data_IF_067618905662
#
_entry.id   IF_067618905662
#
_cell.length_a   1.000
_cell.length_b   1.000
_cell.length_c   1.000
_cell.angle_alpha   90.00
_cell.angle_beta   90.00
_cell.angle_gamma   90.00
#
_symmetry.space_group_name_H-M   'P 1'
#
loop_
_entity.id
_entity.type
_entity.pdbx_description
1 polymer ?
#
# COMPACT_ATOMS: atom_id res chain seq x y z
N UNK A 1 -19.95 6.62 3.12
CA UNK A 1 -20.97 7.66 3.55
C UNK A 1 -20.53 7.69 5.03
N UNK A 2 -20.88 9.09 5.12
CA UNK A 2 -20.14 9.17 6.82
C UNK A 2 -21.27 8.80 8.00
N UNK A 3 -21.37 7.88 8.65
CA UNK A 3 -22.78 7.51 9.35
C UNK A 3 -21.81 8.89 10.34
N UNK A 4 -22.29 9.92 10.46
CA UNK A 4 -22.06 10.56 11.68
C UNK A 4 -22.38 10.36 13.23
N UNK A 5 -21.46 9.74 13.55
CA UNK A 5 -21.12 9.53 14.97
C UNK A 5 -21.18 10.94 16.37
N UNK A 6 -20.73 11.03 16.93
CA UNK A 6 -21.04 12.16 17.74
C UNK A 6 -20.47 11.91 19.27
N UNK A 7 -19.30 12.38 19.34
CA UNK A 7 -18.81 11.81 20.69
C UNK A 7 -19.29 13.30 21.96
N UNK A 8 -19.56 12.88 23.13
CA UNK A 8 -20.23 13.73 24.34
C UNK A 8 -19.10 13.34 25.29
N UNK A 9 -19.10 14.11 26.25
CA UNK A 9 -18.88 14.13 27.70
C UNK A 9 -19.80 14.26 28.59
N UNK A 10 -20.75 13.36 29.34
CA UNK A 10 -22.37 14.05 30.60
C UNK A 10 -21.13 14.10 31.93
N UNK A 11 -21.57 15.22 32.80
CA UNK A 11 -21.14 15.03 33.98
C UNK A 11 -22.28 14.37 34.81
N UNK A 12 -21.14 14.03 36.21
CA UNK A 12 -22.54 13.02 36.73
C UNK A 12 -23.97 13.97 37.31
N UNK A 13 -24.97 13.43 37.16
CA UNK A 13 -26.47 14.23 36.88
C UNK A 13 -27.01 14.78 36.16
N UNK A 14 -26.01 14.79 34.88
CA UNK A 14 -26.75 14.82 33.39
C UNK A 14 -27.22 13.81 32.89
N UNK A 15 -28.41 13.66 32.31
CA UNK A 15 -29.15 13.02 31.74
C UNK A 15 -29.04 13.10 29.96
N UNK A 16 -28.78 12.14 29.05
CA UNK A 16 -28.92 12.59 27.68
C UNK A 16 -29.84 11.95 27.65
N UNK A 17 -31.05 12.41 26.24
CA UNK A 17 -32.07 12.21 25.54
C UNK A 17 -31.91 11.17 24.40
N UNK A 18 -32.34 10.25 25.58
CA UNK A 18 -32.16 8.48 24.72
C UNK A 18 -33.55 8.72 23.11
N UNK A 19 -33.91 9.59 23.02
CA UNK A 19 -34.93 9.75 22.08
C UNK A 19 -34.21 10.03 21.22
N UNK A 20 -33.46 10.81 21.32
CA UNK A 20 -32.60 11.38 19.93
C UNK A 20 -31.42 10.68 19.35
N UNK A 21 -30.29 10.31 20.42
CA UNK A 21 -29.12 9.66 20.64
C UNK A 21 -29.44 8.41 21.04
N UNK A 22 -29.00 7.07 20.26
CA UNK A 22 -28.98 5.98 20.79
C UNK A 22 -26.99 5.86 21.24
N UNK A 23 -26.69 5.65 22.99
CA UNK A 23 -25.24 5.09 23.06
C UNK A 23 -24.61 4.09 22.65
N UNK A 24 -23.81 4.13 21.74
CA UNK A 24 -23.23 3.11 20.84
C UNK A 24 -21.61 2.97 21.94
N UNK A 25 -21.08 3.30 23.04
CA UNK A 25 -19.78 3.16 23.43
C UNK A 25 -19.42 3.74 24.47
N UNK A 26 -19.36 3.58 25.98
CA UNK A 26 -19.52 4.60 27.07
C UNK A 26 -18.02 4.37 27.59
N UNK A 27 -17.61 5.36 27.85
CA UNK A 27 -16.42 5.16 29.15
C UNK A 27 -16.09 5.83 29.96
N UNK A 28 -15.93 5.08 31.41
CA UNK A 28 -15.99 5.87 32.96
C UNK A 28 -14.84 7.00 32.77
N UNK A 29 -15.09 7.86 32.91
CA UNK A 29 -13.99 8.67 33.72
C UNK A 29 -14.07 9.45 34.81
N UNK A 30 -13.15 9.42 36.30
CA UNK A 30 -12.82 10.21 36.94
C UNK A 30 -14.25 11.22 37.46
N UNK A 31 -14.13 12.33 36.37
CA UNK A 31 -15.13 13.65 36.68
C UNK A 31 -16.03 13.39 35.25
N UNK A 32 -17.05 12.12 35.25
CA UNK A 32 -17.79 11.81 33.83
C UNK A 32 -17.81 11.05 32.86
N UNK A 33 -18.40 10.61 32.09
CA UNK A 33 -18.70 9.04 31.18
C UNK A 33 -18.72 10.31 29.79
N UNK A 34 -17.43 9.75 29.08
CA UNK A 34 -17.57 9.57 27.42
C UNK A 34 -18.50 8.71 26.95
N UNK A 35 -19.09 9.60 25.85
CA UNK A 35 -20.25 8.62 24.83
C UNK A 35 -19.99 8.69 23.97
N UNK A 36 -20.07 8.12 23.18
CA UNK A 36 -19.84 7.49 21.46
C UNK A 36 -21.65 7.60 21.46
N UNK A 37 -21.92 8.52 20.28
CA UNK A 37 -23.36 8.40 20.09
C UNK A 37 -23.84 8.12 18.85
N UNK A 38 -24.81 7.41 18.42
CA UNK A 38 -25.26 8.12 16.86
C UNK A 38 -26.58 8.57 17.00
N UNK A 39 -27.25 9.26 16.02
CA UNK A 39 -28.70 9.94 15.74
C UNK A 39 -29.73 8.67 15.90
N UNK A 40 -30.71 8.84 16.37
CA UNK A 40 -31.29 7.72 16.28
C UNK A 40 -32.60 8.32 15.41
N UNK A 41 -32.95 7.41 14.35
CA UNK A 41 -34.21 7.86 13.05
C UNK A 41 -35.13 6.85 13.42
N UNK A 42 -36.20 7.40 13.33
CA UNK A 42 -37.52 6.58 13.23
C UNK A 42 -38.05 6.57 12.27
N UNK A 43 -37.49 5.37 11.98
CA UNK A 43 -37.90 4.12 10.13
C UNK A 43 -39.57 4.81 9.92
N UNK A 44 -40.45 4.85 10.99
CA UNK A 44 -41.82 6.21 10.45
C UNK A 44 -41.73 6.84 9.64
N UNK A 45 -40.98 7.76 9.33
CA UNK A 45 -40.16 9.39 8.94
C UNK A 45 -39.80 8.54 7.11
N UNK A 46 -39.32 7.22 7.07
CA UNK A 46 -39.07 7.19 5.45
C UNK A 46 -40.30 7.02 4.99
N UNK A 47 -40.02 7.78 3.51
CA UNK A 47 -40.99 7.06 2.43
C UNK A 47 -40.51 5.67 1.92
N UNK A 48 -40.93 5.18 2.01
CA UNK A 48 -40.71 3.55 1.38
C UNK A 48 -41.53 3.31 0.09
N UNK A 49 -40.17 2.92 -1.37
CA UNK A 49 -40.42 2.31 -2.24
C UNK A 49 -39.91 0.82 -2.64
N UNK A 50 -41.22 0.37 -3.08
CA UNK A 50 -40.86 -1.22 -3.38
C UNK A 50 -40.42 -1.44 -4.56
N UNK A 51 -39.98 -2.59 -5.06
CA UNK A 51 -39.68 -3.17 -6.51
C UNK A 51 -38.83 -4.84 -6.07
N UNK A 52 -39.74 -5.10 -7.06
CA UNK A 52 -39.45 -6.37 -7.91
C UNK A 52 -38.47 -6.63 -8.74
N UNK A 53 -37.01 -7.37 -8.23
CA UNK A 53 -36.31 -6.87 -9.52
C UNK A 53 -35.73 -5.53 -9.45
N UNK A 54 -34.32 -5.53 -10.12
CA UNK A 54 -33.73 -4.05 -10.00
C UNK A 54 -34.78 -3.09 -10.89
N UNK A 55 -34.72 -1.94 -10.25
CA UNK A 55 -35.47 -0.84 -10.95
C UNK A 55 -34.50 -0.39 -11.83
N UNK A 56 -35.26 0.73 -13.18
CA UNK A 56 -34.42 1.13 -13.73
C UNK A 56 -34.52 2.37 -13.24
N UNK A 57 -33.01 2.36 -13.19
CA UNK A 57 -32.96 3.78 -11.77
C UNK A 57 -32.85 5.39 -13.37
N UNK A 58 -33.58 5.22 -14.66
CA UNK A 58 -34.15 5.95 -15.08
C UNK A 58 -35.62 6.53 -14.88
N UNK A 59 -36.49 5.75 -14.14
CA UNK A 59 -37.85 5.65 -14.06
C UNK A 59 -37.65 6.02 -12.41
N UNK A 60 -36.35 6.30 -11.64
CA UNK A 60 -36.55 6.64 -10.62
C UNK A 60 -35.98 8.10 -10.50
N UNK A 61 -35.33 8.28 -11.71
CA UNK A 61 -34.77 10.13 -11.92
C UNK A 61 -35.75 10.45 -12.45
N UNK A 62 -36.88 9.66 -13.21
CA UNK A 62 -38.30 10.90 -14.26
C UNK A 62 -39.31 11.19 -12.87
N UNK A 63 -39.35 9.91 -11.87
CA UNK A 63 -39.96 10.74 -10.95
C UNK A 63 -39.53 11.83 -9.86
N UNK A 64 -39.19 13.01 -10.50
CA UNK A 64 -38.52 14.27 -10.10
C UNK A 64 -38.89 14.76 -8.96
N UNK A 65 -39.99 14.74 -8.29
CA UNK A 65 -40.66 15.61 -6.90
C UNK A 65 -40.14 14.90 -5.99
N UNK A 66 -39.37 13.52 -5.91
CA UNK A 66 -39.77 12.73 -5.18
C UNK A 66 -37.88 12.54 -4.18
N UNK A 67 -37.06 13.31 -4.95
CA UNK A 67 -36.02 13.54 -3.91
C UNK A 67 -35.09 14.87 -3.90
N UNK A 68 -35.44 15.64 -4.96
CA UNK A 68 -34.82 16.63 -5.00
C UNK A 68 -35.69 18.16 -4.35
N UNK A 69 -36.62 18.07 -3.59
CA UNK A 69 -36.90 18.48 -2.82
C UNK A 69 -37.35 18.81 -1.24
N UNK A 70 -37.41 17.06 -1.01
CA UNK A 70 -37.75 17.01 0.76
C UNK A 70 -35.92 16.87 1.35
N UNK A 71 -36.65 17.26 2.70
CA UNK A 71 -35.59 16.75 3.92
C UNK A 71 -35.57 15.44 3.95
N UNK A 72 -36.43 14.36 3.49
CA UNK A 72 -36.79 12.87 4.03
C UNK A 72 -36.09 12.16 3.57
N UNK A 73 -35.57 11.21 4.16
CA UNK A 73 -35.16 9.76 3.71
C UNK A 73 -35.59 8.70 2.81
N UNK A 74 -35.39 8.19 2.17
CA UNK A 74 -35.90 7.28 1.07
C UNK A 74 -35.63 5.71 1.59
N UNK A 75 -36.29 4.89 1.28
CA UNK A 75 -36.17 3.50 1.84
C UNK A 75 -36.72 2.88 0.16
N UNK A 76 -35.80 2.09 -0.12
CA UNK A 76 -35.41 1.37 -1.37
C UNK A 76 -35.66 0.10 -1.39
N UNK A 77 -36.81 -0.50 -0.95
CA UNK A 77 -36.56 -2.25 -0.70
C UNK A 77 -37.03 -3.12 -2.46
N UNK A 78 -35.91 -3.56 -2.24
CA UNK A 78 -35.71 -4.54 -3.32
C UNK A 78 -36.07 -6.33 -3.17
N UNK A 79 -37.07 -6.67 -3.64
CA UNK A 79 -36.90 -7.98 -3.62
C UNK A 79 -36.16 -8.78 -4.54
N UNK A 80 -35.19 -9.88 -4.27
CA UNK A 80 -35.03 -10.98 -5.22
C UNK A 80 -33.92 -10.76 -6.60
N UNK A 81 -33.20 -9.77 -5.87
CA UNK A 81 -31.92 -9.24 -6.37
C UNK A 81 -30.61 -9.37 -5.76
N UNK A 82 -29.50 -9.80 -6.47
CA UNK A 82 -28.07 -9.25 -6.18
C UNK A 82 -27.19 -8.30 -6.01
N UNK A 83 -26.87 -7.27 -4.93
CA UNK A 83 -26.42 -6.02 -4.84
C UNK A 83 -25.34 -5.48 -5.48
N UNK A 84 -24.60 -6.94 -6.22
CA UNK A 84 -23.73 -6.44 -6.68
C UNK A 84 -23.17 -4.90 -7.80
N UNK A 85 -24.00 -4.89 -8.64
CA UNK A 85 -23.79 -3.68 -9.79
C UNK A 85 -24.63 -2.38 -9.26
N UNK A 86 -25.78 -2.58 -8.85
CA UNK A 86 -26.65 -1.28 -8.65
C UNK A 86 -25.59 -0.36 -7.29
N UNK A 87 -25.14 -0.88 -6.06
CA UNK A 87 -24.89 -0.03 -4.81
C UNK A 87 -23.43 0.88 -5.35
N UNK A 88 -23.05 0.33 -6.33
CA UNK A 88 -21.79 1.38 -7.00
C UNK A 88 -22.12 2.53 -7.87
N UNK A 89 -23.36 2.52 -9.04
CA UNK A 89 -23.93 2.95 -9.76
C UNK A 89 -24.81 4.06 -8.52
N UNK A 90 -25.66 3.46 -7.31
CA UNK A 90 -26.37 4.41 -6.42
C UNK A 90 -25.63 5.48 -5.44
N UNK A 91 -24.41 4.73 -5.83
CA UNK A 91 -23.26 4.98 -4.61
C UNK A 91 -22.54 6.79 -5.36
N UNK A 92 -22.61 6.84 -6.38
CA UNK A 92 -22.21 7.60 -7.69
C UNK A 92 -23.34 9.04 -7.41
N UNK A 93 -24.01 8.81 -6.83
CA UNK A 93 -25.70 9.61 -7.57
C UNK A 93 -25.51 11.13 -6.16
N UNK A 94 -25.94 12.35 -6.60
CA UNK A 94 -25.83 13.47 -6.03
C UNK A 94 -26.78 13.36 -4.72
N UNK A 95 -27.87 12.09 -4.37
CA UNK A 95 -28.58 12.05 -3.48
C UNK A 95 -28.61 10.83 -2.71
N UNK A 96 -27.43 10.10 -3.06
CA UNK A 96 -26.96 8.62 -2.44
C UNK A 96 -26.94 8.57 -0.90
N UNK A 97 -26.53 10.18 -0.27
CA UNK A 97 -26.71 10.51 1.36
C UNK A 97 -28.25 10.16 1.31
N UNK A 98 -29.46 10.29 0.64
CA UNK A 98 -31.00 10.15 1.61
C UNK A 98 -31.62 8.75 0.99
N UNK A 99 -30.51 7.72 0.14
CA UNK A 99 -31.59 6.48 0.12
C UNK A 99 -30.78 5.37 1.16
N UNK A 100 -31.64 4.54 1.63
CA UNK A 100 -31.68 3.66 2.39
C UNK A 100 -31.92 2.12 1.68
N UNK A 101 -30.95 1.27 0.93
CA UNK A 101 -31.50 0.12 0.56
C UNK A 101 -31.53 -0.68 1.47
N UNK A 102 -32.28 -1.55 0.73
CA UNK A 102 -32.85 -2.75 1.34
C UNK A 102 -33.18 -4.07 0.86
N UNK A 103 -32.12 -5.20 0.88
CA UNK A 103 -32.26 -5.98 -0.42
C UNK A 103 -32.92 -7.08 0.72
N UNK A 104 -33.96 -8.17 -0.07
CA UNK A 104 -34.97 -9.15 0.41
C UNK A 104 -34.32 -10.37 -0.43
N UNK A 105 -34.11 -11.40 0.48
CA UNK A 105 -33.81 -12.42 -0.35
C UNK A 105 -35.11 -13.32 -0.55
N UNK A 106 -35.70 -14.69 -1.30
CA UNK A 106 -36.63 -14.91 -1.25
C UNK A 106 -37.18 -15.19 -0.24
N UNK A 107 -37.00 -15.74 0.86
CA UNK A 107 -37.32 -16.17 2.46
C UNK A 107 -37.65 -14.85 3.63
N UNK A 108 -37.11 -14.02 2.76
CA UNK A 108 -37.56 -12.61 4.09
C UNK A 108 -38.91 -12.46 4.14
N UNK A 109 -39.46 -12.01 4.73
CA UNK A 109 -40.63 -11.63 5.29
C UNK A 109 -41.18 -10.76 4.43
N UNK A 110 -42.53 -10.38 4.82
CA UNK A 110 -42.74 -9.17 3.76
C UNK A 110 -43.18 -7.52 4.92
N UNK A 111 -41.50 -7.06 4.12
CA UNK A 111 -41.25 -5.87 4.18
C UNK A 111 -42.54 -4.77 4.99
N UNK A 112 -42.13 -4.51 6.06
CA UNK A 112 -42.81 -3.44 6.96
C UNK A 112 -41.83 -2.57 8.05
N UNK A 113 -42.21 -1.33 7.64
CA UNK A 113 -41.60 -0.55 9.00
C UNK A 113 -42.00 -0.86 10.46
N UNK A 114 -43.15 -0.86 10.46
CA UNK A 114 -43.70 -1.40 11.68
C UNK A 114 -43.60 -2.38 12.05
N UNK A 115 -43.17 -4.01 11.64
CA UNK A 115 -42.45 -5.09 12.00
C UNK A 115 -41.28 -5.47 12.66
N UNK A 116 -40.80 -5.34 13.99
CA UNK A 116 -39.90 -5.56 14.53
C UNK A 116 -38.11 -5.04 14.00
N UNK A 117 -38.26 -6.46 13.16
CA UNK A 117 -37.83 -7.05 12.15
C UNK A 117 -36.52 -5.70 11.17
N UNK A 118 -37.50 -4.92 10.27
CA UNK A 118 -37.45 -4.26 9.98
C UNK A 118 -36.99 -2.69 10.70
N UNK A 119 -37.80 -2.53 11.48
CA UNK A 119 -37.80 -1.50 12.62
C UNK A 119 -36.21 -1.17 13.39
N UNK A 120 -35.80 -2.36 14.03
CA UNK A 120 -34.81 -2.12 14.00
C UNK A 120 -33.46 -2.05 13.52
N UNK A 121 -33.49 -2.66 12.13
CA UNK A 121 -32.49 -2.07 11.50
C UNK A 121 -32.52 -1.31 10.77
N UNK A 122 -33.57 -0.38 10.43
CA UNK A 122 -33.66 0.94 9.75
C UNK A 122 -32.97 1.71 10.27
N UNK A 123 -33.51 1.40 11.80
CA UNK A 123 -32.67 2.63 13.22
C UNK A 123 -31.60 2.87 13.06
N UNK A 124 -30.44 1.84 12.56
CA UNK A 124 -29.33 2.08 12.33
C UNK A 124 -28.92 2.96 11.15
N UNK A 125 -30.07 3.32 10.37
CA UNK A 125 -29.81 4.81 9.29
C UNK A 125 -28.52 3.77 8.25
N UNK A 126 -28.17 2.89 8.29
CA UNK A 126 -27.19 2.07 7.21
C UNK A 126 -27.96 2.06 5.91
N UNK A 127 -26.48 2.84 5.07
CA UNK A 127 -26.87 2.93 3.48
C UNK A 127 -27.45 1.46 3.09
N UNK A 128 -26.89 0.56 3.47
CA UNK A 128 -27.03 -0.74 2.63
C UNK A 128 -27.37 -1.43 3.43
N UNK A 129 -28.80 -2.32 3.23
CA UNK A 129 -29.25 -3.28 4.36
C UNK A 129 -29.72 -4.97 3.57
N UNK A 130 -29.01 -5.82 3.96
CA UNK A 130 -29.30 -7.09 3.45
C UNK A 130 -29.79 -7.98 3.92
N UNK A 131 -31.25 -8.13 3.61
CA UNK A 131 -31.35 -9.72 4.54
C UNK A 131 -31.48 -10.93 3.82
N UNK A 132 -30.56 -11.68 4.22
CA UNK A 132 -30.88 -13.01 3.77
C UNK A 132 -30.81 -14.09 4.94
N UNK A 133 -31.50 -15.53 4.77
CA UNK A 133 -31.59 -16.44 5.47
C UNK A 133 -31.96 -15.54 6.87
N UNK A 134 -33.00 -14.98 6.79
CA UNK A 134 -33.45 -14.20 8.69
C UNK A 134 -32.02 -13.56 9.06
N UNK A 135 -30.85 -13.09 8.34
CA UNK A 135 -30.08 -12.41 9.35
C UNK A 135 -29.37 -11.28 8.04
N UNK A 136 -29.17 -10.23 9.12
CA UNK A 136 -28.84 -8.83 8.26
C UNK A 136 -27.30 -8.64 8.00
N UNK A 137 -27.12 -8.54 7.17
CA UNK A 137 -25.46 -7.83 6.56
C UNK A 137 -25.80 -7.00 5.85
N UNK A 138 -24.34 -6.92 5.29
CA UNK A 138 -24.11 -6.14 4.12
C UNK A 138 -23.15 -6.74 3.45
N UNK A 139 -22.64 -6.23 2.05
CA UNK A 139 -21.73 -6.60 0.97
C UNK A 139 -20.47 -6.03 1.03
N UNK A 140 -19.38 -6.52 1.76
CA UNK A 140 -18.41 -6.05 1.35
C UNK A 140 -17.40 -7.03 0.42
N UNK A 141 -16.76 -6.06 -0.62
CA UNK A 141 -15.98 -6.16 -1.39
C UNK A 141 -14.68 -6.88 -0.79
N UNK A 142 -14.45 -8.03 -0.83
CA UNK A 142 -13.11 -8.42 -0.70
C UNK A 142 -12.24 -9.29 -1.56
N UNK A 143 -11.24 -8.34 -1.82
CA UNK A 143 -10.15 -9.12 -2.91
C UNK A 143 -10.05 -10.35 -2.68
N UNK A 144 -10.31 -11.44 -3.65
CA UNK A 144 -9.57 -13.17 -3.42
C UNK A 144 -8.30 -12.15 -3.71
N UNK A 145 -6.91 -12.73 -2.46
CA UNK A 145 -5.93 -13.04 -2.98
C UNK A 145 -5.46 -14.23 -4.02
N UNK A 146 -4.57 -13.61 -5.51
CA UNK A 146 -4.66 -14.46 -6.62
C UNK A 146 -3.38 -15.15 -6.13
N UNK A 147 -3.82 -16.63 -5.43
CA UNK A 147 -2.80 -17.27 -4.49
C UNK A 147 -2.38 -18.30 -5.41
N UNK A 148 -3.69 -18.91 -6.15
CA UNK A 148 -2.82 -19.92 -7.04
C UNK A 148 -2.32 -19.85 -8.81
N UNK A 149 -2.05 -18.34 -9.03
CA UNK A 149 -1.65 -18.13 -10.60
C UNK A 149 -0.25 -17.85 -10.41
N UNK A 150 0.63 -17.17 -9.31
CA UNK A 150 2.03 -17.22 -8.72
C UNK A 150 2.68 -18.49 -8.75
N UNK A 151 1.96 -19.43 -7.85
CA UNK A 151 2.55 -20.44 -7.88
C UNK A 151 3.28 -21.29 -8.83
N UNK A 152 2.45 -21.50 -10.23
CA UNK A 152 2.92 -21.84 -11.52
C UNK A 152 4.19 -20.82 -11.78
N UNK A 153 3.83 -20.23 -11.84
CA UNK A 153 5.14 -19.01 -12.17
C UNK A 153 6.86 -19.46 -11.76
N UNK A 154 6.64 -19.99 -10.61
CA UNK A 154 7.96 -20.01 -9.99
C UNK A 154 8.73 -21.50 -10.11
N UNK A 155 7.98 -22.37 -10.86
CA UNK A 155 8.87 -23.85 -11.00
C UNK A 155 9.95 -23.38 -12.32
N UNK A 156 9.40 -22.69 -12.37
CA UNK A 156 10.85 -22.03 -13.65
C UNK A 156 12.20 -22.09 -13.04
N UNK A 157 12.26 -22.40 -11.96
CA UNK A 157 13.70 -22.26 -11.50
C UNK A 157 14.53 -23.53 -12.42
N UNK A 158 14.13 -24.78 -12.72
CA UNK A 158 14.19 -25.66 -13.50
C UNK A 158 14.75 -25.38 -14.64
N UNK A 159 14.77 -24.30 -15.24
CA UNK A 159 15.35 -23.88 -16.68
C UNK A 159 16.00 -22.94 -17.10
N UNK A 160 17.45 -23.68 -17.89
CA UNK A 160 18.43 -23.04 -18.09
C UNK A 160 17.94 -22.07 -19.42
N UNK A 161 18.56 -20.60 -19.41
CA UNK A 161 18.42 -19.60 -20.35
C UNK A 161 19.70 -19.37 -21.36
N UNK A 162 19.69 -19.83 -22.49
CA UNK A 162 20.72 -19.39 -23.68
C UNK A 162 22.41 -19.66 -22.93
N UNK A 163 22.24 -20.84 -21.71
CA UNK A 163 23.40 -21.06 -21.57
C UNK A 163 23.86 -20.11 -19.81
N UNK A 164 22.48 -19.57 -19.31
CA UNK A 164 22.55 -19.21 -18.06
C UNK A 164 22.04 -20.12 -17.19
N UNK A 165 22.58 -20.94 -16.39
CA UNK A 165 22.40 -21.94 -15.04
C UNK A 165 22.17 -20.87 -13.91
N UNK A 166 20.59 -20.86 -13.85
CA UNK A 166 20.06 -20.32 -12.42
C UNK A 166 20.24 -20.74 -11.26
N UNK A 167 20.63 -20.00 -10.24
CA UNK A 167 20.30 -21.32 -8.90
C UNK A 167 20.03 -20.64 -7.91
N UNK A 168 19.76 -19.44 -8.53
CA UNK A 168 18.40 -18.77 -7.13
C UNK A 168 17.82 -17.33 -8.00
N UNK A 169 17.07 -17.00 -7.15
CA UNK A 169 15.76 -15.88 -7.98
C UNK A 169 15.62 -14.69 -6.27
N UNK A 170 15.41 -14.00 -6.72
CA UNK A 170 14.43 -12.76 -6.11
C UNK A 170 13.31 -12.26 -6.31
N UNK A 171 12.29 -12.74 -5.66
CA UNK A 171 11.11 -11.80 -5.95
C UNK A 171 11.06 -10.52 -5.45
N UNK A 172 10.02 -9.51 -6.15
CA UNK A 172 10.10 -8.46 -5.56
C UNK A 172 8.66 -8.11 -5.56
N UNK A 173 8.41 -7.14 -5.21
CA UNK A 173 7.06 -6.63 -5.10
C UNK A 173 6.66 -5.25 -6.07
N UNK A 174 6.02 -5.08 -6.35
CA UNK A 174 5.47 -3.51 -6.87
C UNK A 174 4.98 -2.78 -5.97
N UNK A 175 4.44 -2.67 -4.43
CA UNK A 175 3.88 -1.88 -3.81
C UNK A 175 4.76 -1.64 -2.74
N UNK A 176 5.84 -0.58 -2.50
CA UNK A 176 6.41 -0.75 -1.23
C UNK A 176 5.99 0.05 -0.17
N UNK A 177 4.43 -0.26 -0.26
CA UNK A 177 3.85 0.54 0.79
C UNK A 177 3.54 -0.16 2.34
N UNK A 178 4.09 0.63 3.40
CA UNK A 178 4.09 0.41 4.63
C UNK A 178 2.71 0.58 5.74
N UNK A 179 2.31 0.22 5.13
CA UNK A 179 0.53 -0.27 5.41
C UNK A 179 0.50 -1.48 5.20
N UNK A 180 -0.01 -2.43 6.24
CA UNK A 180 -0.11 -3.51 5.88
C UNK A 180 -1.68 -3.78 4.79
N UNK A 181 -1.39 -3.73 4.38
CA UNK A 181 -2.70 -3.80 2.88
C UNK A 181 -2.04 -5.21 2.71
N UNK A 182 -2.39 -5.98 3.20
CA UNK A 182 -2.72 -7.76 3.68
C UNK A 182 -3.42 -8.23 1.85
N UNK A 183 -4.75 -7.11 1.58
CA UNK A 183 -5.21 -7.69 0.57
C UNK A 183 -5.07 -7.20 -0.65
N UNK A 184 -4.14 -6.05 -0.78
CA UNK A 184 -3.44 -5.63 -2.21
C UNK A 184 -2.02 -5.67 -2.50
N UNK A 185 -1.04 -6.21 -1.66
CA UNK A 185 -0.04 -6.33 -2.09
C UNK A 185 0.02 -7.06 -3.07
N UNK A 186 -0.10 -6.87 -4.84
CA UNK A 186 0.36 -7.54 -5.64
C UNK A 186 1.74 -8.15 -5.81
N UNK A 187 2.22 -9.01 -5.70
CA UNK A 187 3.51 -9.46 -6.13
C UNK A 187 4.03 -9.58 -7.54
N UNK A 188 5.05 -9.30 -7.79
CA UNK A 188 5.99 -9.06 -9.58
C UNK A 188 6.55 -10.09 -9.45
N UNK A 189 5.77 -11.13 -9.93
CA UNK A 189 6.00 -12.53 -10.49
C UNK A 189 7.03 -12.60 -11.89
N UNK A 190 6.47 -11.17 -12.16
CA UNK A 190 7.16 -11.03 -14.01
C UNK A 190 8.52 -10.58 -13.70
N UNK A 191 8.94 -9.87 -12.87
CA UNK A 191 10.37 -9.54 -12.58
C UNK A 191 11.31 -9.66 -11.05
N UNK A 192 12.12 -10.32 -11.90
CA UNK A 192 13.46 -11.10 -10.87
C UNK A 192 14.23 -10.67 -10.64
N UNK A 193 14.80 -10.81 -9.51
CA UNK A 193 16.72 -11.02 -9.50
C UNK A 193 17.40 -12.07 -10.01
N UNK A 194 18.40 -12.60 -10.70
CA UNK A 194 18.53 -13.73 -10.46
C UNK A 194 19.91 -13.46 -9.96
N UNK A 195 20.40 -14.94 -9.83
CA UNK A 195 22.10 -15.23 -9.74
C UNK A 195 22.43 -16.58 -10.27
N UNK A 196 22.99 -17.15 -11.21
CA UNK A 196 23.98 -18.10 -11.91
C UNK A 196 24.92 -18.31 -12.44
N UNK A 197 25.25 -19.38 -13.25
CA UNK A 197 26.56 -19.42 -13.40
C UNK A 197 26.49 -19.37 -15.16
N UNK A 198 27.68 -18.62 -15.57
CA UNK A 198 27.25 -18.40 -17.40
C UNK A 198 27.83 -19.91 -17.93
N UNK A 199 28.36 -20.34 -19.22
CA UNK A 199 28.62 -20.83 -20.10
C UNK A 199 30.44 -20.93 -19.98
N UNK A 200 30.89 -19.77 -19.19
CA UNK A 200 32.32 -20.23 -19.30
C UNK A 200 32.68 -20.07 -18.08
N UNK A 201 31.81 -21.08 -16.84
CA UNK A 201 32.04 -20.90 -15.85
C UNK A 201 31.93 -19.11 -14.79
N UNK A 202 32.08 -18.66 -15.15
CA UNK A 202 32.01 -17.37 -14.15
C UNK A 202 30.30 -17.08 -14.17
N UNK A 203 30.15 -16.26 -12.61
CA UNK A 203 29.05 -16.76 -11.54
C UNK A 203 28.39 -14.93 -12.08
N UNK A 204 27.30 -14.80 -12.53
CA UNK A 204 26.64 -13.62 -12.68
C UNK A 204 25.33 -13.38 -12.04
N UNK A 205 24.98 -12.07 -11.45
CA UNK A 205 24.11 -11.54 -11.14
C UNK A 205 23.30 -10.61 -11.95
N UNK A 206 21.96 -10.82 -11.94
CA UNK A 206 21.45 -9.56 -12.73
C UNK A 206 19.73 -9.24 -12.56
N UNK A 207 19.36 -8.75 -13.53
CA UNK A 207 17.58 -8.26 -13.55
C UNK A 207 17.09 -8.99 -14.64
N UNK A 208 15.61 -9.85 -14.53
CA UNK A 208 15.35 -10.54 -15.37
C UNK A 208 13.61 -10.34 -15.32
N UNK A 209 13.10 -10.41 -16.76
CA UNK A 209 11.75 -10.93 -16.75
C UNK A 209 11.65 -12.29 -16.92
N UNK A 210 10.20 -12.46 -16.13
CA UNK A 210 9.71 -13.64 -16.34
C UNK A 210 8.58 -14.31 -18.00
N UNK A 211 8.97 -14.81 -18.86
CA UNK A 211 8.56 -14.66 -19.94
C UNK A 211 6.91 -16.00 -19.89
N UNK A 212 6.00 -15.37 -19.58
CA UNK A 212 4.56 -16.62 -19.87
C UNK A 212 4.53 -17.22 -20.87
N UNK A 213 4.63 -16.92 -22.08
CA UNK A 213 4.75 -17.75 -22.92
C UNK A 213 5.45 -18.88 -23.59
N UNK A 214 7.02 -18.65 -23.11
CA UNK A 214 7.80 -19.67 -23.25
C UNK A 214 8.30 -20.31 -22.32
N UNK A 215 7.48 -19.76 -20.63
CA UNK A 215 7.70 -20.06 -19.48
C UNK A 215 9.23 -20.62 -18.76
N UNK A 216 9.97 -19.37 -19.07
CA UNK A 216 11.26 -18.87 -18.84
C UNK A 216 12.24 -17.54 -18.52
N UNK A 217 12.50 -17.82 -17.62
CA UNK A 217 13.50 -15.92 -17.09
C UNK A 217 14.18 -15.77 -18.14
N UNK A 218 13.97 -14.37 -18.16
CA UNK A 218 14.78 -13.79 -19.57
C UNK A 218 15.74 -13.07 -18.81
N UNK A 219 16.99 -12.98 -18.79
CA UNK A 219 17.94 -11.99 -18.11
C UNK A 219 17.74 -10.24 -19.27
N UNK A 220 18.23 -9.44 -18.28
CA UNK A 220 18.25 -8.01 -19.44
C UNK A 220 19.47 -8.21 -19.97
N UNK A 221 19.81 -7.50 -21.11
CA UNK A 221 20.65 -7.49 -21.96
C UNK A 221 22.01 -6.98 -20.90
N UNK A 222 21.73 -5.86 -20.26
CA UNK A 222 22.82 -4.37 -19.95
C UNK A 222 23.01 -5.10 -17.94
N UNK A 223 21.67 -4.68 -17.81
CA UNK A 223 21.42 -5.34 -16.18
C UNK A 223 22.11 -6.53 -15.73
N UNK A 224 23.09 -6.81 -15.93
CA UNK A 224 23.75 -8.08 -15.36
C UNK A 224 25.41 -7.67 -14.85
N UNK A 225 25.84 -8.28 -13.88
CA UNK A 225 26.82 -8.35 -12.69
C UNK A 225 27.43 -9.15 -12.74
N UNK A 226 28.89 -9.22 -12.71
CA UNK A 226 29.87 -10.02 -11.93
C UNK A 226 29.47 -10.07 -10.67
N UNK A 227 29.16 -11.53 -10.10
CA UNK A 227 29.32 -11.90 -8.71
C UNK A 227 30.59 -11.83 -7.48
N UNK A 228 30.96 -10.99 -6.79
CA UNK A 228 32.12 -10.97 -5.89
C UNK A 228 32.50 -11.96 -6.14
N UNK A 229 33.56 -12.87 -5.70
CA UNK A 229 33.60 -13.90 -4.81
C UNK A 229 33.32 -14.53 -3.49
N UNK A 230 33.64 -13.16 -2.70
CA UNK A 230 32.90 -13.50 -1.56
C UNK A 230 31.59 -13.39 -1.08
N UNK A 231 30.59 -13.55 -1.88
CA UNK A 231 29.33 -13.55 -2.00
C UNK A 231 28.41 -14.72 -2.29
N UNK A 232 27.58 -15.17 -1.61
CA UNK A 232 27.13 -16.32 -2.38
C UNK A 232 25.54 -16.23 -3.17
N UNK A 233 25.36 -17.19 -3.60
CA UNK A 233 24.06 -17.36 -4.94
C UNK A 233 23.04 -16.19 -3.93
N UNK A 234 22.85 -16.83 -2.87
CA UNK A 234 21.61 -15.79 -2.09
C UNK A 234 21.70 -14.92 -2.31
N UNK A 235 23.30 -14.52 -0.81
CA UNK A 235 23.55 -13.02 -1.42
C UNK A 235 23.72 -11.77 -2.44
N UNK A 236 24.03 -12.39 -3.28
CA UNK A 236 24.06 -12.13 -4.71
C UNK A 236 23.13 -11.35 -5.38
N UNK A 237 21.99 -12.44 -5.20
CA UNK A 237 20.63 -11.92 -6.03
C UNK A 237 20.04 -11.07 -5.31
N UNK A 238 20.08 -10.23 -3.73
CA UNK A 238 19.46 -9.57 -3.43
C UNK A 238 19.74 -8.55 -3.83
N UNK A 239 20.92 -7.91 -4.35
CA UNK A 239 21.53 -6.68 -5.03
C UNK A 239 20.76 -6.11 -6.46
N UNK A 240 20.97 -6.68 -7.39
CA UNK A 240 20.81 -5.97 -8.88
C UNK A 240 19.21 -4.89 -8.70
N UNK A 241 18.20 -5.49 -8.49
CA UNK A 241 16.84 -4.58 -8.77
C UNK A 241 16.89 -3.35 -7.51
N UNK A 242 17.09 -3.79 -6.58
CA UNK A 242 16.73 -3.46 -5.04
C UNK A 242 17.83 -1.75 -5.35
N UNK A 243 19.46 -2.21 -5.36
CA UNK A 243 20.14 -1.27 -5.93
C UNK A 243 19.95 -0.31 -7.29
N UNK A 244 19.70 -1.28 -8.35
CA UNK A 244 19.01 -0.32 -9.56
C UNK A 244 18.06 0.82 -9.17
N UNK A 245 17.25 0.73 -8.38
CA UNK A 245 16.65 1.63 -8.24
C UNK A 245 16.83 2.86 -7.47
N UNK A 246 17.29 1.99 -6.20
CA UNK A 246 18.34 3.56 -5.25
C UNK A 246 18.63 4.12 -5.74
N UNK A 247 20.06 3.41 -6.72
CA UNK A 247 20.75 4.55 -7.93
C UNK A 247 20.06 5.26 -9.01
N UNK A 248 19.14 4.36 -9.43
CA UNK A 248 17.96 5.63 -10.09
C UNK A 248 17.37 6.82 -9.51
N UNK A 249 17.09 6.17 -8.54
CA UNK A 249 16.05 7.47 -7.84
C UNK A 249 16.99 8.32 -7.40
N UNK A 250 18.25 8.31 -6.58
CA UNK A 250 19.05 9.31 -6.07
C UNK A 250 19.84 9.71 -7.07
N UNK A 251 20.54 9.09 -7.48
CA UNK A 251 21.77 10.14 -8.67
C UNK A 251 20.85 10.30 -9.87
N UNK A 252 20.03 9.97 -10.66
CA UNK A 252 19.97 9.91 -11.52
C UNK A 252 18.49 11.04 -11.75
N UNK A 253 17.76 10.38 -10.88
CA UNK A 253 16.60 11.41 -10.99
C UNK A 253 16.60 12.65 -10.29
N UNK A 254 16.84 12.44 -8.41
CA UNK A 254 16.93 13.36 -7.93
C UNK A 254 18.47 13.94 -7.82
N UNK A 255 19.43 13.63 -8.39
CA UNK A 255 20.59 13.99 -8.79
C UNK A 255 21.29 14.91 -7.33
N UNK A 256 21.24 13.40 -6.31
CA UNK A 256 21.27 13.84 -4.82
C UNK A 256 22.95 14.08 -4.89
N UNK A 257 23.21 15.87 -4.56
CA UNK A 257 24.27 15.48 -3.65
C UNK A 257 24.79 15.95 -2.22
N UNK A 258 26.10 16.28 -2.14
CA UNK A 258 26.69 15.93 -0.71
C UNK A 258 26.46 17.36 -0.09
N UNK A 259 26.19 16.79 1.39
CA UNK A 259 25.70 17.77 2.39
C UNK A 259 23.93 18.44 2.00
N UNK A 260 22.94 17.74 1.03
CA UNK A 260 21.75 17.88 1.13
C UNK A 260 21.21 16.96 1.95
N UNK A 261 20.11 17.75 2.52
CA UNK A 261 19.38 16.92 3.42
C UNK A 261 18.28 15.81 2.96
N UNK A 262 17.98 14.24 3.31
CA UNK A 262 17.42 14.01 2.53
C UNK A 262 16.57 13.08 3.11
N UNK A 263 15.20 13.08 3.29
CA UNK A 263 14.44 11.56 4.15
C UNK A 263 14.28 10.62 3.34
N UNK A 264 14.54 9.49 4.28
CA UNK A 264 14.10 7.85 3.50
C UNK A 264 13.03 7.32 4.05
N UNK A 265 12.15 7.26 3.68
CA UNK A 265 10.60 6.63 4.32
C UNK A 265 11.22 4.85 4.56
N UNK A 266 10.40 4.13 5.25
CA UNK A 266 10.78 2.61 5.50
C UNK A 266 11.92 2.34 5.22
N UNK A 267 12.70 2.80 5.79
CA UNK A 267 14.63 2.97 6.24
C UNK A 267 14.98 1.12 6.24
N UNK A 268 14.07 0.41 6.91
CA UNK A 268 14.34 -1.04 6.75
C UNK A 268 13.62 -1.99 5.39
N UNK A 269 13.39 -1.37 4.62
CA UNK A 269 12.83 -1.78 3.49
C UNK A 269 13.98 -2.22 2.53
N UNK A 270 14.22 -3.09 1.48
CA UNK A 270 15.21 -3.51 1.23
C UNK A 270 15.72 -2.47 0.25
N UNK A 271 14.75 -1.01 -0.24
CA UNK A 271 15.43 -0.02 -0.94
C UNK A 271 15.28 0.84 -0.15
N UNK A 272 14.76 1.08 1.09
CA UNK A 272 15.20 1.72 1.82
C UNK A 272 16.54 1.63 2.54
N UNK A 273 17.23 0.60 2.91
CA UNK A 273 18.57 0.03 3.10
C UNK A 273 19.33 0.56 2.24
N UNK A 274 19.12 0.34 0.84
CA UNK A 274 20.23 0.75 0.00
C UNK A 274 20.20 1.97 -0.81
N UNK A 275 19.00 3.37 0.14
CA UNK A 275 18.63 3.92 -0.49
C UNK A 275 19.72 4.74 0.87
N UNK A 276 19.59 4.49 2.02
CA UNK A 276 20.38 4.92 2.78
C UNK A 276 21.85 4.48 2.84
N UNK A 277 22.46 3.64 2.80
CA UNK A 277 24.16 3.06 2.11
C UNK A 277 24.64 4.23 0.78
N UNK A 278 23.80 4.44 0.04
CA UNK A 278 24.18 5.61 -0.86
C UNK A 278 23.78 6.85 -0.55
N UNK A 279 23.31 7.33 0.28
CA UNK A 279 22.81 8.42 0.99
C UNK A 279 23.87 9.11 1.96
N UNK A 280 24.50 8.36 2.48
CA UNK A 280 25.62 7.92 3.66
C UNK A 280 26.78 8.17 2.62
N UNK A 281 26.93 7.17 1.79
CA UNK A 281 28.49 7.33 0.48
C UNK A 281 28.02 8.82 0.13
N UNK A 282 27.66 9.37 -0.21
CA UNK A 282 27.53 10.64 -0.62
C UNK A 282 27.45 11.89 -0.31
N UNK A 283 27.63 11.54 1.65
CA UNK A 283 27.58 12.29 2.88
C UNK A 283 26.70 13.38 2.57
N UNK A 284 25.32 12.50 2.44
CA UNK A 284 24.04 13.43 2.49
C UNK A 284 23.60 13.41 4.34
N UNK A 285 22.93 14.43 4.51
CA UNK A 285 22.38 14.82 6.26
C UNK A 285 21.09 13.88 5.96
N UNK A 286 20.84 12.69 6.07
CA UNK A 286 19.89 11.94 6.71
C UNK A 286 18.61 11.39 7.40
N UNK A 287 17.94 11.89 7.16
CA UNK A 287 16.66 11.84 8.33
C UNK A 287 15.87 10.11 7.87
N UNK A 288 15.53 9.22 8.63
CA UNK A 288 14.85 8.20 8.22
C UNK A 288 13.79 7.98 8.98
N UNK A 289 12.82 7.06 8.37
CA UNK A 289 11.37 6.97 9.03
C UNK A 289 11.20 5.43 9.39
N UNK A 290 11.08 4.93 10.13
CA UNK A 290 10.77 3.25 10.44
C UNK A 290 9.31 3.05 10.88
N UNK A 291 8.71 1.91 10.59
CA UNK A 291 7.58 1.46 11.10
C UNK A 291 7.31 1.52 12.71
N UNK A 292 8.16 0.73 13.12
CA UNK A 292 8.05 0.23 13.79
C UNK A 292 9.48 0.51 15.25
N UNK A 293 9.42 0.48 16.29
CA UNK A 293 10.66 0.87 17.26
C UNK A 293 11.14 -0.12 17.54
N UNK A 294 10.95 -1.79 16.91
CA UNK A 294 11.81 -3.15 16.88
C UNK A 294 12.64 -3.69 15.87
N UNK A 295 12.30 -2.56 14.79
CA UNK A 295 13.41 -2.14 13.45
C UNK A 295 14.27 -1.08 13.84
N UNK A 296 14.34 -0.09 14.84
CA UNK A 296 15.75 0.85 14.96
C UNK A 296 16.82 -0.23 15.58
N UNK A 297 16.91 -0.95 16.38
CA UNK A 297 18.11 -1.58 16.89
C UNK A 297 18.60 -2.17 15.66
N UNK A 298 17.93 -2.74 14.20
CA UNK A 298 18.50 -3.22 13.31
C UNK A 298 19.20 -2.06 12.29
N UNK A 299 18.21 -1.22 11.98
CA UNK A 299 18.70 -0.03 11.40
C UNK A 299 20.41 0.27 12.00
N UNK A 300 20.23 0.30 13.34
CA UNK A 300 21.36 1.20 13.64
C UNK A 300 22.64 0.62 14.03
N UNK A 301 22.25 -0.77 13.86
CA UNK A 301 23.94 -2.00 14.30
C UNK A 301 24.16 -2.02 12.54
N UNK A 302 23.50 -2.00 11.50
CA UNK A 302 23.42 -2.03 9.96
C UNK A 302 24.35 -0.85 9.64
N UNK A 303 24.05 0.56 10.18
CA UNK A 303 24.24 1.94 9.63
C UNK A 303 24.70 2.76 11.08
N UNK A 304 26.07 2.58 11.87
CA UNK A 304 26.57 2.77 12.85
C UNK A 304 26.60 4.68 12.51
N UNK A 305 26.50 4.84 11.69
CA UNK A 305 26.58 6.62 11.42
C UNK A 305 25.63 7.09 11.61
N UNK A 306 24.47 6.19 11.27
CA UNK A 306 22.61 7.12 12.16
C UNK A 306 22.57 7.23 12.99
N UNK A 307 22.45 8.45 13.88
CA UNK A 307 22.12 8.43 15.36
C UNK A 307 20.57 8.63 15.41
N UNK A 308 20.36 7.48 16.66
CA UNK A 308 18.96 7.72 16.87
C UNK A 308 18.22 9.17 16.75
N UNK A 309 18.36 9.87 17.03
CA UNK A 309 17.77 11.36 16.74
C UNK A 309 17.43 11.38 15.44
N UNK A 310 18.09 10.49 14.19
CA UNK A 310 17.83 10.50 12.88
C UNK A 310 16.43 9.39 12.36
N UNK A 311 16.43 8.55 13.59
CA UNK A 311 15.29 7.81 13.11
C UNK A 311 14.18 7.67 13.96
N UNK A 312 13.13 8.51 12.82
CA UNK A 312 11.43 8.18 13.33
C UNK A 312 10.89 7.18 13.09
N UNK A 313 10.16 6.33 14.37
CA UNK A 313 9.17 5.94 14.55
C UNK A 313 7.66 6.20 13.87
N UNK A 314 7.34 5.36 13.01
CA UNK A 314 5.58 5.95 12.25
C UNK A 314 4.56 5.95 13.47
N UNK A 315 5.00 4.61 13.82
CA UNK A 315 3.83 4.41 15.34
C UNK A 315 3.73 5.28 16.60
N UNK A 316 4.58 5.96 16.46
CA UNK A 316 4.71 6.52 18.31
C UNK A 316 4.75 8.02 17.54
N UNK A 317 4.98 8.66 16.63
CA UNK A 317 5.21 10.04 16.17
C UNK A 317 4.42 10.57 15.40
N UNK A 318 4.21 11.73 15.33
CA UNK A 318 3.90 12.56 13.41
C UNK A 318 5.49 13.03 13.16
N UNK A 319 5.54 11.99 11.73
CA UNK A 319 7.02 12.49 11.37
C UNK A 319 7.62 13.45 10.30
N UNK A 320 6.16 14.23 10.10
CA UNK A 320 6.18 15.92 9.67
C UNK A 320 6.67 17.02 10.99
N UNK A 321 5.92 16.69 12.27
CA UNK A 321 6.81 17.48 13.01
C UNK A 321 8.23 17.46 13.53
N UNK A 322 7.98 16.37 13.55
CA UNK A 322 9.82 15.85 13.83
C UNK A 322 11.19 15.86 13.05
N UNK A 323 10.34 15.77 11.27
CA UNK A 323 11.59 16.35 10.62
C UNK A 323 11.39 17.66 10.58
N UNK A 324 10.27 18.75 10.87
CA UNK A 324 10.79 19.75 11.04
C UNK A 324 11.49 20.50 12.06
N UNK A 325 11.06 19.61 13.02
CA UNK A 325 11.86 20.27 14.07
C UNK A 325 13.20 20.02 14.33
N UNK A 326 13.78 18.53 13.76
CA UNK A 326 15.45 18.42 13.34
C UNK A 326 15.51 19.24 11.96
N UNK A 327 15.24 19.54 11.25
CA UNK A 327 15.54 20.11 9.92
C UNK A 327 15.09 21.88 10.28
N UNK A 328 14.41 22.68 11.67
CA UNK A 328 14.52 24.04 11.81
C UNK A 328 13.36 24.60 11.17
N UNK A 329 12.29 23.77 10.87
CA UNK A 329 11.63 24.11 9.51
C UNK A 329 12.14 24.64 8.01
N UNK A 330 13.45 24.62 7.74
CA UNK A 330 14.29 24.21 6.43
C UNK A 330 13.72 23.38 5.62
N UNK A 331 12.99 22.05 6.04
CA UNK A 331 12.77 21.24 5.53
C UNK A 331 13.76 20.14 4.87
N UNK A 332 13.67 19.36 4.01
CA UNK A 332 14.70 18.50 3.27
C UNK A 332 14.69 19.22 1.69
N UNK A 333 15.86 18.63 1.36
CA UNK A 333 16.42 18.66 -0.48
C UNK A 333 15.43 17.39 -1.26
N UNK A 334 15.83 16.27 -1.14
CA UNK A 334 15.25 15.10 -1.23
C UNK A 334 14.66 14.78 -0.06
N UNK A 335 13.12 13.75 -1.05
CA UNK A 335 12.55 12.75 -0.19
C UNK A 335 12.07 11.75 -1.24
N UNK A 336 12.86 10.15 -0.25
CA UNK A 336 12.45 8.74 -1.35
C UNK A 336 11.38 8.24 0.10
N UNK A 337 9.90 8.63 -0.98
CA UNK A 337 8.64 8.26 -0.79
C UNK A 337 8.23 7.13 -0.39
N UNK A 338 7.55 6.05 -0.41
CA UNK A 338 6.68 4.97 -0.45
C UNK A 338 5.39 5.56 0.36
N UNK A 339 5.06 6.40 1.21
CA UNK A 339 3.98 6.69 2.28
C UNK A 339 3.11 6.97 0.42
N UNK A 340 1.59 6.98 1.21
CA UNK A 340 -0.08 7.29 0.12
C UNK A 340 -0.50 8.30 1.18
N UNK A 341 -1.52 9.24 0.21
CA UNK A 341 -2.84 9.90 0.58
C UNK A 341 -1.98 10.69 1.29
N UNK A 342 -2.67 10.96 2.62
CA UNK A 342 -2.27 12.60 3.51
C UNK A 342 -0.88 11.84 3.82
N UNK A 343 -0.54 10.95 4.24
CA UNK A 343 1.10 10.81 4.40
C UNK A 343 1.70 11.17 3.55
N UNK A 344 1.73 11.27 1.89
CA UNK A 344 2.36 11.59 0.94
C UNK A 344 2.57 13.33 1.12
N UNK A 345 0.98 13.48 0.93
CA UNK A 345 1.12 14.72 1.18
C UNK A 345 1.67 15.42 2.32
N UNK A 346 2.27 14.71 3.30
CA UNK A 346 3.14 15.58 4.73
C UNK A 346 4.01 15.26 3.94
N UNK A 347 4.79 14.47 3.69
CA UNK A 347 6.20 14.25 3.24
C UNK A 347 6.41 15.70 1.63
N UNK A 348 5.51 15.62 0.99
CA UNK A 348 5.44 16.88 0.61
C UNK A 348 5.43 18.20 0.93
N UNK A 349 4.83 18.35 2.00
CA UNK A 349 5.04 19.49 3.23
C UNK A 349 6.29 20.01 3.39
N UNK A 350 7.07 18.71 3.78
CA UNK A 350 8.56 18.53 4.10
C UNK A 350 9.72 19.11 3.33
N UNK A 351 9.24 19.30 1.76
CA UNK A 351 9.75 19.94 1.29
C UNK A 351 10.44 20.94 1.32
N UNK A 352 12.07 21.55 1.17
CA UNK A 352 12.52 22.91 0.81
C UNK A 352 12.05 23.43 -0.23
N UNK A 353 12.86 24.52 -0.82
CA UNK A 353 12.96 25.18 -1.77
C UNK A 353 13.83 23.93 -2.83
N UNK A 354 13.90 24.87 -4.36
CA UNK A 354 14.45 23.58 -5.30
C UNK A 354 14.24 22.07 -4.54
N UNK A 355 13.70 21.09 -4.13
CA UNK A 355 13.58 20.03 -3.21
C UNK A 355 13.04 19.12 -4.34
N UNK A 356 13.14 17.49 -4.34
CA UNK A 356 12.90 16.36 -5.39
C UNK A 356 12.41 15.23 -4.37
N UNK A 357 10.92 15.03 -4.61
CA UNK A 357 10.42 13.68 -3.79
C UNK A 357 10.25 12.49 -5.36
N UNK A 358 10.84 11.79 -4.54
CA UNK A 358 10.78 10.73 -5.61
C UNK A 358 9.82 9.41 -4.89
N UNK A 359 8.65 9.35 -5.50
CA UNK A 359 7.58 8.62 -5.21
C UNK A 359 7.73 7.15 -5.60
N UNK A 360 8.09 6.03 -4.88
CA UNK A 360 8.36 4.92 -5.55
C UNK A 360 7.41 3.65 -5.47
N UNK A 361 5.95 3.81 -4.69
CA UNK A 361 4.48 3.21 -4.76
C UNK A 361 3.99 3.45 -6.32
N UNK A 362 3.10 2.77 -6.74
CA UNK A 362 2.36 2.85 -7.82
C UNK A 362 1.00 3.30 -7.06
N UNK A 363 0.20 4.34 -7.84
CA UNK A 363 -0.66 4.94 -7.85
C UNK A 363 -1.40 4.12 -7.61
N UNK A 364 -2.23 3.84 -6.49
CA UNK A 364 -3.91 3.03 -5.87
C UNK A 364 -4.94 3.97 -6.08
N UNK A 365 -5.92 3.57 -5.90
CA UNK A 365 -7.51 3.80 -5.94
C UNK A 365 -7.22 4.89 -4.39
N UNK A 366 -6.59 4.47 -3.74
CA UNK A 366 -6.23 6.12 -2.39
C UNK A 366 -5.39 6.87 -2.69
N UNK A 367 -4.58 6.67 -3.56
CA UNK A 367 -4.47 8.07 -4.37
C UNK A 367 -5.12 9.14 -5.38
N UNK A 368 -6.25 8.89 -5.32
CA UNK A 368 -7.16 9.63 -5.69
C UNK A 368 -7.36 10.55 -4.80
N UNK A 369 -7.23 10.69 -3.65
CA UNK A 369 -6.79 11.84 -2.52
C UNK A 369 -6.11 13.11 -3.19
N UNK A 370 -6.60 14.89 -3.45
CA UNK A 370 -6.12 15.29 -4.12
C UNK A 370 -4.59 15.67 -3.63
N UNK A 371 -4.05 15.40 -4.30
CA UNK A 371 -2.04 15.94 -4.30
C UNK A 371 -2.30 17.42 -4.04
N UNK A 372 -1.54 17.47 -2.89
CA UNK A 372 -0.80 19.03 -2.72
C UNK A 372 0.03 19.71 -3.39
N UNK A 373 -0.65 20.93 -3.67
CA UNK A 373 0.08 21.60 -5.17
C UNK A 373 0.94 22.59 -4.68
N UNK A 374 0.61 22.53 -3.81
CA UNK A 374 1.68 24.55 -2.68
C UNK A 374 3.00 24.08 -3.12
N UNK A 375 3.27 22.97 -2.80
CA UNK A 375 4.96 22.96 -2.59
C UNK A 375 5.69 22.72 -4.04
N UNK A 376 4.95 22.99 -4.50
CA UNK A 376 5.29 23.44 -6.36
C UNK A 376 5.54 24.48 -6.53
N UNK A 377 5.01 25.78 -6.01
CA UNK A 377 5.48 26.85 -6.32
C UNK A 377 6.90 27.40 -5.51
N UNK A 378 7.43 26.53 -5.15
CA UNK A 378 8.70 26.80 -4.58
C UNK A 378 10.14 25.92 -5.27
N UNK A 379 9.21 25.57 -6.60
CA UNK A 379 10.36 25.10 -7.58
C UNK A 379 10.65 24.02 -7.40
N UNK A 380 9.80 22.72 -6.40
CA UNK A 380 9.76 21.69 -6.42
C UNK A 380 9.56 20.87 -7.34
N UNK A 381 10.16 19.44 -7.76
CA UNK A 381 9.66 18.54 -8.62
C UNK A 381 9.76 16.86 -8.08
N UNK A 382 8.08 16.55 -8.36
CA UNK A 382 8.23 15.13 -7.62
C UNK A 382 8.19 14.05 -9.13
N UNK A 383 8.57 13.33 -8.76
CA UNK A 383 9.07 12.10 -9.72
C UNK A 383 8.81 10.56 -9.70
N UNK A 384 7.50 10.42 -10.36
CA UNK A 384 7.65 8.76 -9.80
C UNK A 384 8.57 7.85 -10.30
N UNK A 385 8.99 6.53 -9.49
CA UNK A 385 10.32 5.68 -10.15
C UNK A 385 9.07 4.49 -9.47
N UNK A 386 8.83 3.47 -10.37
CA UNK A 386 8.79 2.02 -10.15
C UNK A 386 9.72 1.54 -10.92
N UNK A 387 9.55 -0.05 -10.49
CA UNK A 387 10.27 -1.06 -11.24
C UNK A 387 9.83 -0.80 -12.71
N UNK A 388 9.48 -0.56 -13.60
CA UNK A 388 9.19 -0.50 -15.60
C UNK A 388 10.13 0.67 -15.60
N UNK A 389 10.82 1.61 -14.63
CA UNK A 389 11.29 2.74 -14.84
C UNK A 389 12.58 2.10 -14.83
N UNK A 390 12.93 1.66 -14.02
CA UNK A 390 14.58 0.59 -14.43
C UNK A 390 15.22 0.04 -15.63
N UNK A 391 13.88 -0.77 -15.74
CA UNK A 391 13.87 -2.16 -16.75
C UNK A 391 13.57 -1.62 -18.18
N UNK A 392 12.74 -0.71 -18.24
CA UNK A 392 12.32 0.00 -19.87
C UNK A 392 13.21 1.10 -19.81
N UNK A 393 13.97 1.59 -19.15
CA UNK A 393 14.82 3.11 -19.44
C UNK A 393 16.06 2.33 -20.63
N UNK A 394 16.05 3.40 -21.35
CA UNK A 394 17.14 3.39 -22.43
C UNK A 394 18.57 2.84 -22.41
N UNK A 395 19.71 2.75 -23.18
CA UNK A 395 20.46 1.58 -22.96
C UNK A 395 21.54 2.16 -22.49
N UNK A 396 21.94 3.67 -22.59
CA UNK A 396 22.07 4.83 -22.03
C UNK A 396 22.24 4.80 -20.61
N UNK A 397 21.14 5.00 -19.69
CA UNK A 397 20.18 5.38 -18.34
C UNK A 397 20.96 3.79 -17.89
N UNK A 398 20.67 2.56 -18.75
CA UNK A 398 21.02 1.14 -17.85
C UNK A 398 22.36 0.94 -17.73
N UNK A 399 23.14 1.52 -19.23
CA UNK A 399 24.58 1.58 -18.87
C UNK A 399 25.39 2.04 -18.03
N UNK A 400 24.87 3.67 -17.62
CA UNK A 400 25.11 4.15 -16.33
C UNK A 400 24.83 3.36 -14.85
N UNK A 401 23.78 3.11 -14.86
CA UNK A 401 23.30 2.41 -13.96
C UNK A 401 24.04 1.35 -13.63
N UNK A 402 24.16 0.53 -14.38
CA UNK A 402 25.50 -0.59 -14.69
C UNK A 402 26.93 -0.49 -14.09
N UNK A 403 27.38 0.83 -14.92
CA UNK A 403 28.82 1.35 -13.89
C UNK A 403 28.60 1.83 -12.83
N UNK A 404 27.46 2.45 -12.59
CA UNK A 404 27.18 3.17 -10.96
C UNK A 404 27.07 2.15 -9.94
N UNK A 405 26.43 1.08 -10.44
CA UNK A 405 26.15 -0.28 -9.52
C UNK A 405 27.53 -1.06 -8.99
N UNK A 406 28.90 -1.11 -10.71
CA UNK A 406 29.91 -1.75 -10.40
C UNK A 406 30.95 -1.15 -9.50
N UNK A 407 30.53 0.38 -9.62
CA UNK A 407 31.96 1.11 -8.71
C UNK A 407 31.00 1.31 -7.16
N UNK A 408 29.94 0.95 -6.88
CA UNK A 408 29.27 0.90 -5.38
C UNK A 408 29.63 -0.46 -4.91
N UNK A 409 29.92 -1.72 -5.68
CA UNK A 409 29.98 -2.62 -4.94
C UNK A 409 31.37 -2.65 -4.93
N UNK A 410 32.80 -2.18 -5.51
CA UNK A 410 33.97 -1.53 -5.72
C UNK A 410 34.14 -1.17 -4.41
N UNK A 411 33.85 -0.23 -3.74
CA UNK A 411 34.08 1.20 -2.99
C UNK A 411 32.93 0.28 -1.94
N UNK A 412 32.33 -1.02 -1.54
CA UNK A 412 31.53 -1.15 -0.45
C UNK A 412 30.08 -0.43 -0.05
N UNK A 413 29.55 0.48 -1.05
CA UNK A 413 28.66 1.20 -0.87
C UNK A 413 27.21 0.23 -1.12
N UNK A 414 27.55 -1.00 -2.33
CA UNK A 414 26.70 -2.24 -2.49
C UNK A 414 26.88 -3.08 -1.72
N UNK A 415 25.78 -3.58 -0.79
CA UNK A 415 26.55 -4.99 -0.13
C UNK A 415 24.90 -5.69 -0.28
N UNK A 416 24.99 -7.23 0.11
CA UNK A 416 24.05 -8.12 -0.23
C UNK A 416 23.29 -7.37 1.01
N UNK A 417 21.85 -7.96 1.04
CA UNK A 417 20.83 -7.26 1.94
C UNK A 417 20.19 -8.57 2.69
N UNK A 418 19.71 -8.32 3.94
CA UNK A 418 19.18 -9.78 4.48
C UNK A 418 18.02 -10.78 3.97
N UNK A 419 18.31 -11.66 4.16
CA UNK A 419 16.92 -12.66 2.85
C UNK A 419 16.64 -13.19 3.90
N UNK A 420 15.40 -14.36 3.57
CA UNK A 420 14.88 -15.60 4.00
C UNK A 420 14.82 -16.63 2.67
N UNK A 421 15.31 -17.47 2.88
CA UNK A 421 15.73 -18.12 1.64
C UNK A 421 14.36 -19.64 1.71
N UNK A 422 13.55 -20.00 0.53
CA UNK A 422 13.05 -21.13 0.69
C UNK A 422 13.30 -22.03 -0.58
N UNK A 423 13.18 -23.08 -0.47
CA UNK A 423 13.14 -23.93 -2.09
C UNK A 423 11.98 -23.86 -2.59
N UNK A 424 12.20 -24.59 -3.96
CA UNK A 424 11.49 -23.93 -5.43
C UNK A 424 9.69 -24.78 -4.39
N UNK A 425 9.76 -25.87 -3.59
CA UNK A 425 9.04 -26.31 -2.97
C UNK A 425 8.16 -25.69 -2.10
N UNK A 426 8.97 -24.43 -1.76
CA UNK A 426 8.56 -23.64 -1.09
C UNK A 426 7.54 -22.58 -0.90
N UNK A 427 7.38 -22.31 -2.65
CA UNK A 427 6.92 -20.67 -3.11
C UNK A 427 5.54 -20.14 -2.49
N UNK A 428 4.70 -21.20 -2.15
CA UNK A 428 3.65 -20.61 -1.60
C UNK A 428 4.04 -20.05 -0.39
N UNK A 429 5.12 -20.65 0.43
CA UNK A 429 5.12 -20.14 1.91
C UNK A 429 6.03 -18.60 1.46
N UNK A 430 7.07 -18.43 0.49
CA UNK A 430 7.91 -17.31 0.05
C UNK A 430 6.83 -16.67 0.07
N UNK A 431 5.97 -16.73 -0.84
CA UNK A 431 4.76 -16.13 -1.29
C UNK A 431 4.05 -14.69 -0.59
N UNK A 432 3.52 -16.08 0.62
CA UNK A 432 2.53 -15.34 1.85
C UNK A 432 3.38 -14.65 2.95
N UNK A 433 4.90 -15.02 2.88
CA UNK A 433 5.77 -14.13 3.85
C UNK A 433 5.99 -13.06 3.07
N UNK A 434 6.36 -12.86 1.73
CA UNK A 434 6.28 -11.20 1.02
C UNK A 434 5.48 -10.55 1.01
N UNK A 435 3.83 -11.16 1.21
CA UNK A 435 2.47 -10.65 1.85
C UNK A 435 2.54 -10.19 3.24
N UNK A 436 2.52 -11.37 3.85
CA UNK A 436 2.55 -11.07 5.85
C UNK A 436 3.51 -9.94 6.00
N UNK A 437 4.72 -10.10 5.60
CA UNK A 437 5.98 -8.99 6.35
C UNK A 437 5.95 -7.90 5.87
N UNK A 438 5.76 -6.95 7.10
CA UNK A 438 6.55 -5.10 6.47
C UNK A 438 8.11 -6.49 6.21
N UNK A 439 7.98 -5.88 5.02
CA UNK A 439 9.47 -6.36 4.66
C UNK A 439 11.04 -6.04 4.63
N UNK A 440 11.34 -6.65 5.80
CA UNK A 440 12.41 -6.21 6.38
C UNK A 440 13.82 -7.18 5.52
N UNK A 441 13.65 -7.75 4.96
CA UNK A 441 14.55 -8.41 4.43
C UNK A 441 14.03 -9.57 2.74
N UNK A 442 14.60 -9.38 1.53
CA UNK A 442 14.32 -9.53 0.43
C UNK A 442 14.16 -11.14 0.31
N UNK A 443 13.05 -11.74 -0.11
CA UNK A 443 12.32 -13.17 -0.26
C UNK A 443 13.54 -14.09 -1.33
N UNK A 444 14.14 -14.54 -1.25
CA UNK A 444 15.27 -15.74 -2.03
C UNK A 444 14.30 -16.93 -2.13
N UNK A 445 14.28 -17.39 -3.44
CA UNK A 445 14.02 -18.72 -3.89
C UNK A 445 15.36 -19.92 -4.18
N UNK A 446 15.75 -20.69 -4.05
CA UNK A 446 17.03 -21.71 -5.00
C UNK A 446 16.39 -22.66 -4.91
N UNK A 447 16.91 -23.02 -6.36
CA UNK A 447 17.00 -24.68 -6.86
C UNK A 447 17.60 -25.22 -5.83
N UNK A 448 16.70 -26.66 -6.05
CA UNK A 448 17.22 -27.55 -5.40
C UNK A 448 18.48 -28.39 -5.58
N UNK A 449 19.46 -28.51 -4.44
CA UNK A 449 21.17 -29.41 -5.79
C UNK A 449 20.20 -30.27 -5.73
N UNK A 450 20.34 -31.06 -6.85
CA UNK A 450 20.45 -32.31 -7.17
C UNK A 450 21.54 -33.02 -6.54
N UNK A 451 21.47 -34.17 -6.06
CA UNK A 451 22.91 -34.80 -5.05
C UNK A 451 22.44 -36.07 -5.86
#
# INVERSE_FOLDING_TARGET
ARNTFYMTFVTPGQRLDKRIFRPILTHQLINGTLILMKKVIDPKSLKVVEFEGMPDLRYLMSQEPTCSGTTQKVALVIRNWQPSKALETLAQEPFANKLRCVFLDHQAPRFSVFSPLYHEQLSLDLAVNVLSRNIWGSYKYTSLPDILTDSHQLHVLESSYKGLDIECISLNTRNFTLQPDTLNKQIEVNLLDYCGTQSNGKRAMGIAKYDSEINKIVPDKILTWSVPSDWSAEDAVTVPFTYSLAYYSLLLQANLEKGEKILVHAGTSPVGLAAISIALARGSNLYVTVCSDLQVPFLLSRFPQINSSQVIVLEKTNFELEIKRLTQNTGVQVVVNCLKGRDMNASLRLLGKFSRLIHLSDISVEDRDAVYMYPFARFNHMYRVSLDSVINADVETKSKLKTLIQEGIKNAVVQPLKHSTYTVKQTTEALNNLRMKNAVEKTVVVRPQIH
#
